data_IF_240534088143
#
_entry.id   IF_240534088143
#
_cell.length_a   1.000
_cell.length_b   1.000
_cell.length_c   1.000
_cell.angle_alpha   90.00
_cell.angle_beta   90.00
_cell.angle_gamma   90.00
#
_symmetry.space_group_name_H-M   'P 1'
#
loop_
_entity.id
_entity.type
_entity.pdbx_description
1 polymer ?
#
# COMPACT_ATOMS: atom_id res chain seq x y z
N UNK A 1 6.26 6.89 15.05
CA UNK A 1 5.70 6.89 14.17
C UNK A 1 5.47 8.13 13.38
N UNK A 2 4.51 9.44 13.12
CA UNK A 2 5.08 10.62 13.04
C UNK A 2 6.72 11.31 13.19
N UNK A 3 6.41 11.17 14.55
CA UNK A 3 7.37 11.88 15.24
C UNK A 3 8.78 11.89 14.92
N UNK A 4 8.94 10.42 14.68
CA UNK A 4 10.43 9.86 14.15
C UNK A 4 11.04 10.28 13.19
N UNK A 5 10.05 10.78 12.14
CA UNK A 5 10.30 11.51 10.60
C UNK A 5 10.82 13.00 10.43
N UNK A 6 9.98 13.53 11.72
CA UNK A 6 10.02 15.09 12.13
C UNK A 6 11.49 15.10 12.82
N UNK A 7 11.66 13.67 13.68
CA UNK A 7 13.05 13.93 14.46
C UNK A 7 14.47 13.50 13.83
N UNK A 8 14.08 12.61 12.93
CA UNK A 8 15.33 12.27 12.11
C UNK A 8 15.58 13.41 10.98
N UNK A 9 14.67 14.45 11.16
CA UNK A 9 15.02 15.93 9.58
C UNK A 9 13.99 16.09 8.95
N UNK A 10 13.14 15.51 8.94
CA UNK A 10 11.98 15.68 7.39
C UNK A 10 11.61 16.98 7.96
N UNK A 11 11.52 17.96 7.78
CA UNK A 11 10.97 18.89 7.58
C UNK A 11 9.13 19.31 7.40
N UNK A 12 8.40 19.40 8.08
CA UNK A 12 7.39 19.48 7.26
C UNK A 12 6.96 21.05 6.23
N UNK A 13 7.37 21.35 7.20
CA UNK A 13 7.23 23.01 5.69
C UNK A 13 8.00 22.96 4.41
N UNK A 14 8.85 22.05 4.24
CA UNK A 14 9.02 21.24 2.66
C UNK A 14 8.92 20.51 2.57
N UNK A 15 8.46 19.31 3.11
CA UNK A 15 7.85 18.06 2.65
C UNK A 15 6.29 17.67 3.40
N UNK A 16 5.37 16.95 2.22
CA UNK A 16 4.27 16.80 2.41
C UNK A 16 4.32 15.79 3.43
N UNK A 17 4.26 15.49 4.62
CA UNK A 17 3.68 14.39 5.73
C UNK A 17 2.32 14.10 5.92
N UNK A 18 1.83 13.17 5.37
CA UNK A 18 0.01 12.84 6.07
C UNK A 18 0.08 11.52 6.23
N UNK A 19 -1.33 11.34 6.70
CA UNK A 19 -1.27 9.85 7.09
C UNK A 19 -2.22 9.11 5.92
N UNK A 20 -1.92 7.94 5.04
CA UNK A 20 -2.82 7.70 4.18
C UNK A 20 -4.30 7.48 4.67
N UNK A 21 -4.37 7.08 5.41
CA UNK A 21 -5.75 6.82 5.79
C UNK A 21 -6.98 7.86 6.27
N UNK A 22 -6.19 9.12 6.12
CA UNK A 22 -6.81 10.45 6.47
C UNK A 22 -7.26 10.91 5.09
N UNK A 23 -6.80 10.29 3.67
CA UNK A 23 -6.88 10.48 2.15
C UNK A 23 -7.50 9.53 1.76
N UNK A 24 -8.87 9.82 2.09
CA UNK A 24 -10.07 8.87 1.02
C UNK A 24 -9.51 8.03 -0.68
N UNK A 25 -9.07 9.40 -1.22
CA UNK A 25 -8.79 8.78 -2.52
C UNK A 25 -7.63 7.70 -2.94
N UNK A 26 -6.52 7.28 -1.97
CA UNK A 26 -6.11 6.05 -1.83
C UNK A 26 -6.89 4.77 -1.99
N UNK A 27 -8.12 4.59 -1.20
CA UNK A 27 -8.82 3.53 -0.94
C UNK A 27 -9.62 3.37 -2.20
N UNK A 28 -10.26 4.97 -2.79
CA UNK A 28 -11.10 4.93 -4.07
C UNK A 28 -9.95 4.73 -5.63
N UNK A 29 -8.82 5.18 -5.53
CA UNK A 29 -8.11 4.67 -6.45
C UNK A 29 -7.46 3.28 -6.44
N UNK A 30 -6.91 2.99 -5.44
CA UNK A 30 -7.25 1.12 -4.70
C UNK A 30 -7.96 0.48 -5.67
N UNK A 31 -9.50 0.39 -5.56
CA UNK A 31 -10.48 -0.20 -5.94
C UNK A 31 -10.57 -0.18 -7.57
N UNK A 32 -9.91 1.22 -7.99
CA UNK A 32 -10.14 1.00 -10.01
C UNK A 32 -8.44 0.37 -10.03
N UNK A 33 -7.71 0.69 -9.44
CA UNK A 33 -6.22 -0.55 -9.59
C UNK A 33 -6.58 -1.88 -9.45
N UNK A 34 -7.17 -1.95 -8.82
CA UNK A 34 -7.80 -3.53 -8.28
C UNK A 34 -8.62 -3.82 -9.79
N UNK A 35 -9.65 -3.46 -9.97
CA UNK A 35 -10.50 -3.74 -11.22
C UNK A 35 -9.74 -3.06 -12.76
N UNK A 36 -8.65 -2.83 -12.84
CA UNK A 36 -7.45 -3.19 -13.94
C UNK A 36 -6.01 -3.73 -13.50
N UNK A 37 -5.95 -4.53 -12.92
CA UNK A 37 -5.11 -5.23 -11.76
C UNK A 37 -5.18 -6.98 -12.51
N UNK A 38 -4.35 -8.29 -13.00
CA UNK A 38 -4.74 -9.24 -13.47
C UNK A 38 -4.30 -10.20 -11.79
N UNK A 39 -5.27 -10.72 -11.09
CA UNK A 39 -5.03 -11.95 -10.48
C UNK A 39 -3.49 -12.50 -10.68
N UNK A 40 -3.41 -12.77 -11.72
CA UNK A 40 -2.17 -13.49 -12.13
C UNK A 40 -0.58 -12.53 -12.18
N UNK A 41 -1.01 -11.28 -11.76
CA UNK A 41 0.14 -10.56 -11.58
C UNK A 41 0.40 -10.69 -10.00
N UNK A 42 -0.86 -10.44 -9.24
CA UNK A 42 -1.02 -10.45 -7.76
C UNK A 42 -0.05 -11.80 -7.05
N UNK A 43 -0.90 -12.70 -7.88
CA UNK A 43 -0.42 -13.91 -7.08
C UNK A 43 1.53 -14.50 -7.53
N UNK A 44 1.96 -14.06 -8.48
CA UNK A 44 3.02 -13.91 -8.82
C UNK A 44 4.45 -13.55 -7.86
N UNK A 45 3.32 -12.04 -7.66
CA UNK A 45 4.74 -11.69 -6.64
C UNK A 45 5.20 -12.30 -5.15
N UNK A 46 6.71 -12.08 -5.06
CA UNK A 46 7.42 -13.22 -4.46
C UNK A 46 6.81 -12.43 -3.13
N UNK A 47 6.95 -11.47 -2.46
CA UNK A 47 5.83 -11.05 -1.05
C UNK A 47 4.86 -11.71 -0.59
N UNK A 48 3.60 -12.04 -1.88
CA UNK A 48 2.60 -12.69 -1.47
C UNK A 48 2.76 -14.20 -1.30
N UNK A 49 3.62 -15.06 -2.20
CA UNK A 49 4.15 -15.96 -2.08
C UNK A 49 4.38 -16.27 -0.54
N UNK A 50 6.08 -15.94 -0.47
CA UNK A 50 6.41 -16.03 0.99
C UNK A 50 5.88 -15.95 2.12
N UNK A 51 5.26 -15.02 2.16
CA UNK A 51 3.90 -14.39 3.72
C UNK A 51 2.52 -15.61 3.52
N UNK A 52 2.05 -16.21 2.26
CA UNK A 52 1.55 -16.54 2.40
C UNK A 52 1.44 -18.07 2.88
N UNK A 53 2.53 -18.78 2.48
CA UNK A 53 3.02 -19.86 2.99
C UNK A 53 3.48 -20.22 4.56
N UNK A 54 3.59 -18.86 4.98
CA UNK A 54 3.87 -19.04 6.58
C UNK A 54 2.84 -18.67 7.27
N UNK A 55 1.57 -18.91 6.83
CA UNK A 55 0.17 -18.40 7.61
C UNK A 55 -0.92 -19.19 7.37
N UNK A 56 -1.46 -19.84 8.15
CA UNK A 56 -2.41 -20.58 8.16
C UNK A 56 -3.62 -20.11 7.71
N UNK A 57 -4.16 -18.44 8.06
CA UNK A 57 -5.14 -17.90 7.02
C UNK A 57 -4.56 -16.47 6.03
N UNK A 58 -4.69 -16.72 5.12
CA UNK A 58 -4.47 -15.37 4.37
C UNK A 58 -5.12 -14.08 4.23
N UNK A 59 -5.33 -13.20 4.31
CA UNK A 59 -6.23 -11.78 4.44
C UNK A 59 -6.24 -11.60 2.68
N UNK A 60 -7.35 -10.91 2.13
CA UNK A 60 -7.70 -10.18 0.85
C UNK A 60 -6.36 -9.49 0.67
N UNK A 61 -6.32 -8.61 1.58
CA UNK A 61 -5.30 -7.45 1.28
C UNK A 61 -3.83 -7.42 1.50
N UNK A 62 -3.63 -8.85 2.11
CA UNK A 62 -2.08 -9.41 1.49
C UNK A 62 -1.70 -10.01 0.12
N UNK A 63 -3.39 -10.14 -0.84
CA UNK A 63 -2.98 -9.93 -2.51
C UNK A 63 -3.57 -8.92 -2.82
N UNK A 64 -4.09 -7.95 -2.29
CA UNK A 64 -4.36 -6.61 -3.30
C UNK A 64 -3.77 -5.92 -2.40
N UNK A 65 -2.75 -5.67 -1.60
CA UNK A 65 -1.97 -4.18 -1.23
C UNK A 65 -1.01 -3.58 -2.54
N UNK A 66 -0.87 -4.27 -3.41
CA UNK A 66 0.19 -3.91 -4.41
C UNK A 66 -0.45 -3.10 -5.03
N UNK A 67 -1.99 -3.11 -5.39
CA UNK A 67 -2.86 -2.44 -6.07
C UNK A 67 -3.14 -0.97 -5.40
N UNK A 68 -2.88 -1.20 -4.43
CA UNK A 68 -3.28 -0.13 -3.38
C UNK A 68 -1.52 0.69 -3.12
N UNK A 69 -0.64 0.04 -2.70
CA UNK A 69 0.48 0.66 -3.42
C UNK A 69 0.64 1.26 -4.21
N UNK A 70 0.28 0.76 -5.58
CA UNK A 70 0.09 1.31 -7.04
C UNK A 70 -0.41 2.87 -6.78
N UNK A 71 -1.61 2.63 -6.33
CA UNK A 71 -2.60 3.90 -6.12
C UNK A 71 -2.13 5.19 -5.29
N UNK A 72 -1.37 4.53 -4.45
CA UNK A 72 -0.17 5.31 -3.11
C UNK A 72 0.77 6.48 -4.21
N UNK A 73 1.28 5.76 -5.25
CA UNK A 73 2.17 6.86 -6.15
C UNK A 73 1.49 7.33 -7.61
N UNK A 74 0.33 6.95 -7.83
CA UNK A 74 -0.03 7.42 -8.78
C UNK A 74 -1.03 8.38 -8.78
N UNK A 75 -1.46 8.99 -7.58
CA UNK A 75 -1.91 9.70 -7.25
C UNK A 75 -0.81 11.20 -6.51
#
# INVERSE_FOLDING_TARGET
>A
TARLFIAAGIDPEVSTIFVQSQVPAHAELSWLMECQTYIGELRRMTQFKDKSQKQEAVTSGLFTYPALMAADILL
#
